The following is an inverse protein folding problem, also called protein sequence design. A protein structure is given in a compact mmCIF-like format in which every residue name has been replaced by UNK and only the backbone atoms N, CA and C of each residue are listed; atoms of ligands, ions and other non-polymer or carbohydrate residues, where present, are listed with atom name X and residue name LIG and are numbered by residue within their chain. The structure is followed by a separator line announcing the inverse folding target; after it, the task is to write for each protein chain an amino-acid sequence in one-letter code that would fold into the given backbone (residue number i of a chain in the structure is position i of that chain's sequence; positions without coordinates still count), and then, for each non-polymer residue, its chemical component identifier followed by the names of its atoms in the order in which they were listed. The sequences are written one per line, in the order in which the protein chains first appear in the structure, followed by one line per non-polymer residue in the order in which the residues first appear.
data_IF_656714968515
#
_entry.id   IF_656714968515
#
_cell.length_a   1.000
_cell.length_b   1.000
_cell.length_c   1.000
_cell.angle_alpha   90.00
_cell.angle_beta   90.00
_cell.angle_gamma   90.00
#
_symmetry.space_group_name_H-M   'P 1'
#
loop_
_entity.id
_entity.type
_entity.pdbx_description
1 polymer ?
#
# COMPACT_ATOMS: atom_id res chain seq x y z
N UNK A 1 -20.79 86.55 -26.60
CA UNK A 1 -21.18 85.60 -25.66
C UNK A 1 -22.50 85.03 -26.34
N UNK A 2 -23.00 83.54 -26.52
CA UNK A 2 -22.38 82.33 -26.35
C UNK A 2 -23.06 81.56 -27.70
N UNK A 3 -22.54 80.98 -28.39
CA UNK A 3 -23.30 79.69 -29.14
C UNK A 3 -23.32 78.41 -28.72
N UNK A 4 -24.38 78.13 -28.41
CA UNK A 4 -24.55 76.60 -27.88
C UNK A 4 -24.27 76.00 -29.04
N UNK A 5 -23.38 75.08 -29.01
CA UNK A 5 -23.26 73.67 -29.58
C UNK A 5 -23.90 72.53 -28.61
N UNK A 6 -25.19 71.92 -29.48
CA UNK A 6 -25.97 71.04 -29.61
C UNK A 6 -25.34 70.18 -30.58
N UNK A 7 -25.30 68.43 -29.96
CA UNK A 7 -24.86 67.48 -29.80
C UNK A 7 -23.17 67.28 -29.60
N UNK A 8 -23.74 66.56 -28.88
CA UNK A 8 -23.03 65.36 -28.56
C UNK A 8 -23.64 64.29 -27.78
N UNK A 9 -25.30 64.34 -27.70
CA UNK A 9 -25.37 63.44 -26.44
C UNK A 9 -26.46 62.01 -27.27
N UNK A 10 -26.18 62.58 -28.22
CA UNK A 10 -27.28 60.86 -28.92
C UNK A 10 -26.08 60.09 -29.64
N UNK A 11 -24.91 60.43 -29.61
CA UNK A 11 -23.85 59.60 -30.44
C UNK A 11 -23.43 58.45 -28.72
N UNK A 12 -23.62 59.10 -27.88
CA UNK A 12 -22.57 58.41 -26.17
C UNK A 12 -23.98 57.55 -25.95
N UNK A 13 -25.19 57.46 -25.80
CA UNK A 13 -26.21 56.78 -25.96
C UNK A 13 -26.50 55.75 -26.45
N UNK A 14 -25.97 56.17 -27.72
CA UNK A 14 -26.05 54.85 -28.80
C UNK A 14 -24.69 53.78 -28.86
N UNK A 15 -23.81 54.27 -28.24
CA UNK A 15 -22.87 53.79 -28.09
C UNK A 15 -22.73 52.57 -26.37
N UNK A 16 -23.43 53.48 -25.39
CA UNK A 16 -24.25 52.68 -24.40
C UNK A 16 -24.89 51.74 -24.52
N UNK A 17 -25.69 51.77 -25.48
CA UNK A 17 -27.01 51.34 -25.70
C UNK A 17 -26.55 49.96 -26.51
N UNK A 18 -25.11 49.98 -27.41
CA UNK A 18 -24.63 49.09 -28.29
C UNK A 18 -23.93 48.32 -27.75
N UNK A 19 -23.04 48.55 -26.31
CA UNK A 19 -22.13 48.25 -25.37
C UNK A 19 -22.95 47.17 -24.42
N UNK A 20 -24.31 47.48 -23.84
CA UNK A 20 -25.21 46.86 -23.26
C UNK A 20 -25.69 45.20 -24.00
N UNK A 21 -25.58 45.23 -25.17
CA UNK A 21 -25.96 44.79 -26.28
C UNK A 21 -24.92 43.52 -27.06
N UNK A 22 -23.67 43.93 -26.28
CA UNK A 22 -22.53 42.70 -26.90
C UNK A 22 -22.29 42.37 -25.15
N UNK A 23 -22.60 42.82 -24.27
CA UNK A 23 -22.39 42.14 -23.52
C UNK A 23 -22.81 40.68 -22.47
N UNK A 24 -24.35 40.77 -23.04
CA UNK A 24 -25.59 39.86 -22.59
C UNK A 24 -25.65 38.53 -23.40
N UNK A 25 -24.43 38.30 -23.74
CA UNK A 25 -23.91 37.11 -24.43
C UNK A 25 -24.38 35.93 -23.10
N UNK A 26 -25.81 35.27 -22.85
CA UNK A 26 -26.46 34.07 -21.74
C UNK A 26 -25.44 33.16 -22.33
N UNK A 27 -24.44 32.70 -21.34
CA UNK A 27 -23.76 31.96 -21.90
C UNK A 27 -24.16 30.46 -21.51
N UNK A 28 -24.37 29.62 -21.96
CA UNK A 28 -25.69 28.06 -22.65
C UNK A 28 -25.04 27.29 -21.20
N UNK A 29 -26.33 26.49 -20.96
CA UNK A 29 -25.27 25.10 -19.93
C UNK A 29 -24.63 24.49 -20.43
N UNK A 30 -24.62 24.16 -21.40
CA UNK A 30 -23.22 23.44 -22.07
C UNK A 30 -22.25 23.99 -21.91
N UNK A 31 -22.18 25.48 -22.16
CA UNK A 31 -20.59 26.03 -22.16
C UNK A 31 -20.27 26.11 -20.99
N UNK A 32 -21.25 26.52 -19.75
CA UNK A 32 -20.66 26.28 -18.34
C UNK A 32 -19.98 25.05 -17.81
N UNK A 33 -20.22 24.31 -18.30
CA UNK A 33 -20.72 22.31 -17.88
C UNK A 33 -19.04 22.37 -18.98
N UNK A 34 -18.63 22.91 -19.47
CA UNK A 34 -17.38 22.50 -20.75
C UNK A 34 -16.61 23.28 -19.76
N UNK A 35 -16.66 24.68 -19.48
CA UNK A 35 -15.75 25.76 -18.53
C UNK A 35 -15.29 24.93 -17.01
N UNK A 36 -16.07 24.21 -16.63
CA UNK A 36 -16.18 23.86 -15.04
C UNK A 36 -15.56 22.02 -15.46
N UNK A 37 -15.80 21.57 -16.62
CA UNK A 37 -14.74 20.07 -16.76
C UNK A 37 -13.76 20.44 -17.08
N UNK A 38 -13.04 21.80 -17.22
CA UNK A 38 -11.90 22.36 -18.33
C UNK A 38 -10.93 22.61 -16.38
N UNK A 39 -12.05 23.46 -15.91
CA UNK A 39 -11.07 23.35 -14.81
C UNK A 39 -10.78 22.74 -13.58
N UNK A 40 -11.56 21.13 -13.69
CA UNK A 40 -11.42 20.57 -12.95
C UNK A 40 -10.33 19.27 -13.44
N UNK A 41 -10.23 19.77 -15.09
CA UNK A 41 -8.78 19.13 -15.37
C UNK A 41 -7.55 19.95 -15.28
N UNK A 42 -7.66 21.05 -14.94
CA UNK A 42 -6.30 22.21 -14.73
C UNK A 42 -6.44 21.70 -13.25
N UNK A 43 -7.66 22.09 -12.42
CA UNK A 43 -6.79 21.51 -11.02
C UNK A 43 -6.56 20.21 -10.36
N UNK A 44 -6.32 19.40 -11.51
CA UNK A 44 -6.27 17.94 -11.16
C UNK A 44 -4.43 17.53 -11.52
N UNK A 45 -4.10 18.43 -12.58
CA UNK A 45 -3.22 18.99 -12.64
C UNK A 45 -2.17 19.66 -11.89
N UNK A 46 -2.77 21.28 -11.80
CA UNK A 46 -1.95 21.76 -10.51
C UNK A 46 -1.99 21.17 -9.05
N UNK A 47 -3.29 20.16 -9.06
CA UNK A 47 -2.82 19.23 -7.47
C UNK A 47 -1.43 17.95 -7.31
N UNK A 48 -0.38 17.97 -8.24
CA UNK A 48 0.43 17.89 -8.22
C UNK A 48 1.56 18.46 -7.98
N UNK A 49 1.64 19.75 -8.43
CA UNK A 49 2.34 20.86 -7.42
C UNK A 49 1.58 21.52 -5.92
N UNK A 50 0.65 20.89 -5.58
CA UNK A 50 -0.06 20.64 -4.03
C UNK A 50 -1.42 22.05 -4.52
N UNK A 51 -1.46 22.85 -5.41
CA UNK A 51 -2.28 23.71 -5.46
C UNK A 51 -4.07 22.80 -5.15
N UNK A 52 -4.78 23.10 -4.83
CA UNK A 52 -6.01 22.93 -4.43
C UNK A 52 -7.51 23.38 -5.18
N UNK A 53 -7.20 24.96 -5.03
CA UNK A 53 -7.57 26.16 -5.13
C UNK A 53 -9.06 25.65 -5.69
N UNK A 54 -8.69 25.44 -7.51
CA UNK A 54 -9.31 25.66 -8.17
C UNK A 54 -10.18 23.73 -8.46
N UNK A 55 -9.35 22.72 -7.76
CA UNK A 55 -10.31 21.90 -7.94
C UNK A 55 -11.01 21.97 -6.95
N UNK A 56 -11.24 22.36 -5.92
CA UNK A 56 -11.68 22.60 -4.63
C UNK A 56 -12.76 23.50 -5.27
N UNK A 57 -12.97 24.68 -6.03
CA UNK A 57 -14.08 25.31 -6.17
C UNK A 57 -15.39 24.68 -7.40
N UNK A 58 -14.50 23.79 -7.85
CA UNK A 58 -15.48 22.88 -9.38
C UNK A 58 -16.06 21.71 -8.94
N UNK A 59 -15.57 20.92 -7.29
CA UNK A 59 -15.80 19.47 -7.03
C UNK A 59 -16.48 19.37 -5.84
N UNK A 60 -17.14 18.32 -6.11
CA UNK A 60 -18.16 17.92 -4.65
C UNK A 60 -17.14 17.71 -3.47
N UNK A 61 -18.12 17.91 -2.53
CA UNK A 61 -16.74 17.64 -0.75
C UNK A 61 -15.94 16.37 -0.74
N UNK A 62 -17.44 15.30 -0.76
CA UNK A 62 -16.83 13.58 -1.17
C UNK A 62 -15.85 13.31 -1.94
N UNK A 63 -16.20 14.13 -3.75
CA UNK A 63 -14.72 13.55 -4.54
C UNK A 63 -13.92 14.46 -4.56
N UNK A 64 -13.87 16.16 -4.02
CA UNK A 64 -12.23 16.36 -3.68
C UNK A 64 -11.81 15.65 -2.54
N UNK A 65 -12.37 15.01 -1.51
CA UNK A 65 -11.68 14.59 -0.23
C UNK A 65 -11.11 13.19 -0.62
N UNK A 66 -12.17 12.85 -1.57
CA UNK A 66 -11.48 10.96 -2.40
C UNK A 66 -10.11 11.40 -2.96
N UNK A 67 -10.07 12.54 -4.06
CA UNK A 67 -8.70 13.17 -5.17
C UNK A 67 -7.58 13.23 -3.66
N UNK A 68 -7.94 14.14 -2.72
CA UNK A 68 -7.12 14.19 -2.12
C UNK A 68 -6.10 12.84 -1.32
N UNK A 69 -6.91 12.22 -0.66
CA UNK A 69 -6.45 11.03 0.13
C UNK A 69 -6.41 10.29 -1.08
N UNK A 70 -5.98 9.92 -2.11
CA UNK A 70 -5.73 9.34 -3.18
C UNK A 70 -4.20 9.85 -3.16
N UNK A 71 -4.20 11.44 -3.57
CA UNK A 71 -2.69 11.77 -3.68
C UNK A 71 -1.79 12.03 -2.54
N UNK A 72 -2.46 11.91 -1.26
CA UNK A 72 -1.58 11.28 -0.13
C UNK A 72 -1.43 10.05 -0.21
N UNK A 73 -2.23 8.77 -0.25
CA UNK A 73 -1.47 7.17 -0.21
C UNK A 73 -0.86 7.45 -1.79
N UNK A 74 -0.58 7.79 -2.75
CA UNK A 74 0.60 8.15 -3.94
C UNK A 74 2.02 8.30 -3.27
N UNK A 75 1.92 9.03 -1.97
CA UNK A 75 3.16 10.01 -1.75
C UNK A 75 3.53 8.75 -0.66
N UNK A 76 2.48 8.42 -0.35
CA UNK A 76 3.10 7.52 0.86
C UNK A 76 3.41 5.60 0.10
N UNK A 77 3.02 5.10 -0.87
CA UNK A 77 3.64 4.08 -1.22
C UNK A 77 4.88 4.25 -2.54
N UNK A 78 5.13 5.91 -2.46
CA UNK A 78 6.04 5.69 -3.99
C UNK A 78 5.92 6.00 -4.82
N UNK A 79 4.63 5.43 -5.49
CA UNK A 79 4.37 5.26 -7.05
C UNK A 79 4.65 6.14 -7.70
N UNK A 80 5.62 5.31 -9.13
CA UNK A 80 5.29 6.39 -10.01
C UNK A 80 3.83 7.17 -10.34
N UNK A 81 3.88 8.49 -9.94
CA UNK A 81 2.85 9.12 -10.54
C UNK A 81 2.65 8.58 -12.32
N UNK A 82 2.25 7.51 -12.71
CA UNK A 82 1.97 7.37 -14.19
C UNK A 82 0.53 8.11 -14.79
N UNK A 83 1.20 9.25 -14.74
CA UNK A 83 0.18 10.53 -15.74
C UNK A 83 0.01 10.16 -16.86
N UNK A 84 -1.34 9.22 -16.94
CA UNK A 84 -2.58 9.44 -18.17
C UNK A 84 -1.74 11.20 -18.31
N UNK A 85 -1.66 11.86 -19.63
CA UNK A 85 -1.28 13.14 -20.12
C UNK A 85 -2.93 13.60 -20.11
N UNK A 86 -3.47 13.80 -19.14
CA UNK A 86 -4.57 14.67 -18.63
C UNK A 86 -4.14 16.18 -18.77
N UNK A 87 -3.21 16.73 -19.59
CA UNK A 87 -2.85 18.33 -20.05
C UNK A 87 -3.41 18.39 -21.50
N UNK A 88 -3.44 17.45 -22.37
CA UNK A 88 -4.51 17.84 -23.71
C UNK A 88 -5.53 16.52 -23.65
N UNK A 89 -6.21 16.42 -22.40
CA UNK A 89 -7.93 15.90 -22.25
C UNK A 89 -8.90 17.65 -22.05
N UNK A 90 -9.51 17.72 -23.05
CA UNK A 90 -10.57 18.84 -22.99
C UNK A 90 -11.64 18.62 -23.49
N UNK A 91 -12.55 19.39 -22.59
CA UNK A 91 -14.63 19.40 -22.90
C UNK A 91 -14.73 19.34 -24.34
N UNK A 92 -15.66 18.21 -23.96
CA UNK A 92 -15.82 17.72 -25.70
C UNK A 92 -17.54 17.82 -25.47
N UNK A 93 -17.79 16.61 -26.36
CA UNK A 93 -19.33 16.13 -25.77
C UNK A 93 -20.66 16.64 -24.64
N UNK A 94 -21.42 17.40 -24.55
CA UNK A 94 -21.92 17.12 -22.90
C UNK A 94 -23.84 16.82 -23.83
N UNK A 95 -24.24 16.11 -22.53
CA UNK A 95 -25.42 15.86 -22.58
C UNK A 95 -26.21 16.31 -20.94
N UNK A 96 -27.26 16.70 -20.72
CA UNK A 96 -27.80 17.75 -19.73
C UNK A 96 -29.15 16.56 -19.45
N UNK A 97 -29.44 15.91 -18.17
CA UNK A 97 -30.46 15.11 -17.84
C UNK A 97 -30.83 16.06 -16.81
N UNK A 98 -31.47 17.19 -17.22
CA UNK A 98 -32.10 18.01 -15.67
C UNK A 98 -31.08 18.36 -15.17
N UNK A 99 -31.08 18.12 -13.50
CA UNK A 99 -29.84 18.90 -12.74
C UNK A 99 -28.68 18.02 -12.87
N UNK A 100 -28.53 17.00 -13.57
CA UNK A 100 -27.47 16.28 -13.92
C UNK A 100 -26.72 16.26 -15.17
N UNK A 101 -25.34 16.07 -15.08
CA UNK A 101 -24.62 16.50 -16.70
C UNK A 101 -23.70 15.34 -16.60
N UNK A 102 -23.37 15.03 -17.86
CA UNK A 102 -22.15 14.29 -18.12
C UNK A 102 -21.50 14.95 -19.36
N UNK A 103 -20.10 15.25 -19.12
CA UNK A 103 -19.18 15.98 -20.21
C UNK A 103 -18.16 15.03 -20.96
N UNK A 104 -18.22 14.49 -21.94
CA UNK A 104 -17.45 13.62 -22.56
C UNK A 104 -16.15 14.73 -23.09
N UNK A 105 -14.66 14.23 -22.41
CA UNK A 105 -13.53 14.67 -22.47
C UNK A 105 -13.17 14.44 -24.26
N UNK A 106 -12.61 15.02 -25.19
CA UNK A 106 -11.77 14.87 -25.70
C UNK A 106 -9.82 14.40 -25.75
N UNK A 107 -9.29 13.20 -25.59
CA UNK A 107 -7.98 12.71 -25.12
C UNK A 107 -8.15 11.90 -26.70
N UNK A 108 -6.71 11.58 -25.81
CA UNK A 108 -6.09 10.01 -25.93
C UNK A 108 -6.75 8.69 -25.79
N UNK A 109 -7.51 8.81 -24.54
CA UNK A 109 -8.29 7.90 -23.69
C UNK A 109 -9.55 8.71 -23.46
N UNK A 110 -10.42 7.40 -23.21
CA UNK A 110 -12.02 7.51 -23.16
C UNK A 110 -11.76 8.33 -21.67
N UNK A 111 -12.71 9.19 -21.53
CA UNK A 111 -13.17 9.99 -19.84
C UNK A 111 -14.22 10.50 -19.75
N UNK A 112 -14.68 10.64 -19.09
CA UNK A 112 -16.04 10.90 -18.98
C UNK A 112 -15.70 11.71 -17.38
N UNK A 113 -16.78 12.83 -17.65
CA UNK A 113 -16.67 13.53 -16.16
C UNK A 113 -17.96 14.27 -16.04
N UNK A 114 -18.53 13.77 -14.58
CA UNK A 114 -20.21 13.57 -14.20
C UNK A 114 -20.42 14.97 -13.52
N UNK A 115 -21.18 15.88 -13.95
CA UNK A 115 -21.76 17.16 -13.15
C UNK A 115 -23.11 16.64 -12.21
N UNK A 116 -23.35 17.71 -11.19
CA UNK A 116 -24.76 17.85 -10.43
C UNK A 116 -24.74 19.22 -10.43
N UNK A 117 -25.85 19.44 -11.00
CA UNK A 117 -26.05 21.13 -10.31
C UNK A 117 -26.70 21.47 -8.50
N UNK A 118 -25.83 22.20 -8.28
CA UNK A 118 -26.09 22.78 -6.92
C UNK A 118 -26.56 24.11 -6.56
N UNK A 119 -27.68 24.36 -6.44
CA UNK A 119 -28.47 25.84 -6.69
C UNK A 119 -28.00 26.26 -8.38
N UNK A 120 -27.74 27.55 -8.48
CA UNK A 120 -27.01 27.97 -9.85
C UNK A 120 -25.50 27.41 -10.63
N UNK A 121 -25.13 26.72 -9.37
CA UNK A 121 -23.41 26.39 -9.43
C UNK A 121 -23.47 24.91 -10.23
N UNK A 122 -22.93 24.60 -11.33
CA UNK A 122 -22.37 23.25 -11.39
C UNK A 122 -20.76 22.64 -11.00
N UNK A 123 -20.97 21.22 -10.18
CA UNK A 123 -20.20 20.59 -9.71
C UNK A 123 -19.88 19.17 -9.86
N UNK A 124 -18.66 18.88 -10.48
CA UNK A 124 -17.97 17.14 -10.41
C UNK A 124 -18.01 16.93 -9.36
N UNK A 125 -19.19 15.95 -9.90
CA UNK A 125 -19.80 14.64 -8.87
C UNK A 125 -19.09 13.49 -9.17
N UNK A 126 -17.97 13.14 -10.13
CA UNK A 126 -17.88 11.56 -10.63
C UNK A 126 -17.10 11.94 -12.01
N UNK A 127 -16.40 10.58 -11.94
CA UNK A 127 -15.21 10.25 -13.29
C UNK A 127 -15.85 9.17 -13.77
N UNK A 128 -15.68 9.04 -14.83
CA UNK A 128 -16.75 7.42 -15.62
C UNK A 128 -17.42 7.05 -15.10
N UNK A 129 -17.34 5.65 -14.71
CA UNK A 129 -18.63 5.15 -14.46
C UNK A 129 -18.33 4.85 -12.80
N UNK A 130 -17.57 5.85 -11.91
CA UNK A 130 -17.50 6.29 -10.49
C UNK A 130 -17.82 6.99 -9.99
N UNK A 131 -18.75 7.26 -8.91
CA UNK A 131 -19.28 8.20 -8.15
C UNK A 131 -18.63 7.78 -6.60
N UNK A 132 -18.32 8.61 -5.77
CA UNK A 132 -17.68 8.77 -4.47
C UNK A 132 -18.84 8.84 -3.63
N UNK A 133 -18.25 7.77 -2.53
CA UNK A 133 -19.44 7.43 -1.52
C UNK A 133 -18.24 7.65 0.10
N UNK A 134 -19.10 7.38 1.07
CA UNK A 134 -18.88 7.50 2.36
C UNK A 134 -17.77 6.29 2.55
N UNK A 135 -18.00 5.10 2.21
CA UNK A 135 -17.45 3.97 2.14
C UNK A 135 -16.06 3.76 1.66
N UNK A 136 -16.10 4.22 0.07
CA UNK A 136 -14.70 4.73 -0.52
C UNK A 136 -13.26 5.32 0.46
N UNK A 137 -14.26 6.47 0.70
CA UNK A 137 -13.33 7.20 1.67
C UNK A 137 -12.74 6.39 2.64
N UNK A 138 -13.53 6.04 3.51
CA UNK A 138 -13.42 5.25 4.75
C UNK A 138 -12.37 3.96 4.62
N UNK A 139 -12.45 3.24 2.94
CA UNK A 139 -11.46 2.37 2.87
C UNK A 139 -10.34 3.03 3.21
N UNK A 140 -10.37 3.75 2.24
CA UNK A 140 -8.89 4.44 1.37
C UNK A 140 -8.38 5.11 2.53
N UNK A 141 -8.93 5.78 3.62
CA UNK A 141 -8.47 5.52 5.17
C UNK A 141 -7.53 4.74 5.79
N UNK A 142 -8.33 3.79 5.60
CA UNK A 142 -7.28 2.66 5.88
C UNK A 142 -6.95 2.09 5.36
N UNK A 143 -6.34 2.02 4.10
CA UNK A 143 -5.30 1.66 3.18
C UNK A 143 -4.44 2.67 4.04
N UNK A 144 -4.47 3.94 3.83
CA UNK A 144 -3.35 5.14 4.14
C UNK A 144 -2.67 4.36 5.59
N UNK A 145 -3.83 4.50 6.62
CA UNK A 145 -3.49 3.79 8.04
C UNK A 145 -2.49 2.84 7.86
N UNK A 146 -3.31 1.95 7.63
CA UNK A 146 -2.61 0.32 7.09
C UNK A 146 -1.04 0.14 6.35
N UNK A 147 -1.36 1.59 5.20
CA UNK A 147 0.24 1.25 4.38
C UNK A 147 1.19 2.19 5.72
N UNK A 148 1.31 3.81 6.33
CA UNK A 148 1.76 4.15 7.45
C UNK A 148 2.28 2.85 8.41
N UNK A 149 1.59 2.46 9.00
CA UNK A 149 2.06 1.04 9.74
C UNK A 149 2.51 0.32 9.15
N UNK A 150 2.58 -0.37 8.22
CA UNK A 150 3.66 -0.92 7.36
C UNK A 150 5.10 -0.34 7.02
N UNK A 151 5.28 0.60 6.99
CA UNK A 151 6.49 1.82 6.81
C UNK A 151 6.90 2.03 8.07
N UNK A 152 6.48 2.16 8.89
CA UNK A 152 7.05 2.36 10.20
C UNK A 152 7.44 0.61 10.91
N UNK A 153 7.03 -0.01 10.58
CA UNK A 153 7.15 -1.01 10.96
C UNK A 153 8.21 -2.41 9.77
N UNK A 154 8.21 -1.70 8.77
CA UNK A 154 9.07 -2.15 7.67
C UNK A 154 10.62 -2.69 8.30
N UNK A 155 11.41 -1.58 8.72
CA UNK A 155 12.95 -1.79 9.46
C UNK A 155 12.88 -3.08 10.53
N UNK A 156 11.54 -3.22 11.53
CA UNK A 156 11.93 -3.99 12.22
C UNK A 156 11.11 -5.64 12.15
N UNK A 157 10.39 -5.49 11.00
CA UNK A 157 10.00 -6.78 9.98
C UNK A 157 11.17 -7.37 9.14
N UNK A 158 12.11 -6.24 8.64
CA UNK A 158 13.30 -6.92 7.73
C UNK A 158 14.37 -6.99 8.52
N UNK A 159 14.40 -7.04 10.06
CA UNK A 159 15.65 -7.28 10.94
C UNK A 159 14.76 -8.56 11.26
N UNK A 160 13.79 -9.13 11.65
CA UNK A 160 12.94 -9.74 11.89
C UNK A 160 13.43 -11.67 10.56
N UNK A 161 13.30 -10.71 9.56
CA UNK A 161 13.42 -11.39 8.30
C UNK A 161 14.45 -12.10 8.13
N UNK A 162 15.97 -11.12 8.37
CA UNK A 162 16.98 -11.25 8.30
C UNK A 162 17.87 -11.93 9.60
N UNK A 163 17.56 -12.14 10.77
CA UNK A 163 17.35 -13.12 11.48
C UNK A 163 17.35 -14.30 11.72
N UNK A 164 16.04 -14.55 10.21
CA UNK A 164 15.31 -16.03 10.72
C UNK A 164 16.31 -16.43 9.22
N UNK A 165 16.45 -15.76 8.15
CA UNK A 165 17.23 -16.41 6.80
C UNK A 165 18.87 -16.61 7.80
N UNK A 166 19.61 -16.44 8.29
CA UNK A 166 20.43 -16.00 8.86
C UNK A 166 20.83 -17.36 9.70
N UNK A 167 19.41 -17.84 10.96
CA UNK A 167 19.04 -19.02 11.55
C UNK A 167 19.30 -19.82 10.46
N UNK A 168 18.77 -20.61 9.28
CA UNK A 168 19.01 -21.10 8.62
C UNK A 168 20.46 -21.77 8.30
N UNK A 169 21.09 -20.48 7.94
CA UNK A 169 21.96 -20.63 7.28
C UNK A 169 23.33 -21.33 8.31
N UNK A 170 22.95 -20.86 9.91
CA UNK A 170 24.15 -20.92 10.70
C UNK A 170 23.21 -22.45 11.52
N UNK A 171 22.57 -22.77 11.38
CA UNK A 171 22.01 -24.32 11.26
C UNK A 171 22.81 -25.19 10.37
N UNK A 172 22.57 -24.94 9.03
CA UNK A 172 23.58 -25.49 8.10
C UNK A 172 24.90 -25.58 8.16
N UNK A 173 25.50 -24.64 8.31
CA UNK A 173 26.71 -24.07 8.89
C UNK A 173 27.48 -25.49 10.08
N UNK A 174 26.56 -25.14 11.04
CA UNK A 174 26.82 -25.96 11.92
C UNK A 174 26.96 -27.74 12.22
N UNK A 175 25.74 -27.86 11.11
CA UNK A 175 25.43 -29.64 10.97
C UNK A 175 26.72 -29.91 10.10
N UNK A 176 26.75 -29.31 9.28
CA UNK A 176 27.90 -29.47 7.89
C UNK A 176 29.28 -29.42 8.75
N UNK A 177 29.56 -28.12 9.04
CA UNK A 177 30.92 -28.41 9.72
C UNK A 177 31.44 -27.90 11.10
N UNK A 178 30.28 -28.23 12.19
CA UNK A 178 30.89 -27.98 13.76
C UNK A 178 30.77 -26.60 13.85
N UNK A 179 30.41 -25.42 12.89
CA UNK A 179 30.83 -23.84 13.29
C UNK A 179 29.14 -23.47 14.10
N UNK A 180 29.37 -22.95 15.25
CA UNK A 180 28.50 -22.41 15.99
C UNK A 180 28.25 -21.14 15.73
N UNK A 181 28.97 -20.06 15.19
CA UNK A 181 29.13 -18.94 15.50
C UNK A 181 28.33 -17.66 14.96
N UNK A 182 27.75 -18.04 13.99
CA UNK A 182 26.54 -17.65 13.75
C UNK A 182 25.44 -17.87 14.06
N UNK A 183 25.08 -18.85 15.04
CA UNK A 183 24.25 -18.82 15.64
C UNK A 183 24.33 -18.33 16.96
N UNK A 184 25.09 -18.40 17.54
CA UNK A 184 25.94 -17.89 19.21
C UNK A 184 25.23 -16.33 19.25
N UNK A 185 25.42 -15.70 17.66
CA UNK A 185 25.01 -14.29 16.99
C UNK A 185 23.42 -13.92 17.12
N UNK A 186 22.45 -14.46 16.89
CA UNK A 186 21.24 -14.64 15.95
C UNK A 186 20.49 -15.61 17.15
N UNK A 187 20.69 -16.77 18.12
CA UNK A 187 19.84 -17.19 18.69
C UNK A 187 20.45 -17.16 20.38
N UNK A 188 19.38 -16.91 20.88
CA UNK A 188 19.59 -16.90 22.50
C UNK A 188 20.58 -18.30 23.16
N UNK A 189 21.23 -18.17 24.01
CA UNK A 189 22.13 -19.02 25.02
C UNK A 189 21.18 -20.29 25.38
N UNK A 190 19.38 -20.27 25.45
CA UNK A 190 18.93 -21.52 25.42
C UNK A 190 18.95 -22.19 24.09
N UNK A 191 18.04 -21.40 22.48
CA UNK A 191 18.01 -21.85 21.74
C UNK A 191 19.11 -22.79 21.28
N UNK A 192 20.14 -21.94 21.81
CA UNK A 192 21.86 -22.57 20.72
C UNK A 192 22.05 -23.71 21.36
N UNK A 193 21.78 -24.04 22.93
CA UNK A 193 21.90 -25.43 23.83
C UNK A 193 20.40 -26.33 23.04
N UNK A 194 19.53 -25.84 22.64
CA UNK A 194 18.58 -26.88 22.39
C UNK A 194 18.91 -27.38 21.09
N UNK A 195 19.08 -26.46 20.06
CA UNK A 195 20.00 -26.92 19.15
C UNK A 195 21.14 -28.18 18.56
N UNK A 196 22.02 -27.81 19.70
CA UNK A 196 23.34 -28.67 19.72
C UNK A 196 22.51 -30.09 20.24
N UNK A 197 21.67 -29.74 21.51
CA UNK A 197 20.93 -31.30 21.74
C UNK A 197 20.49 -31.99 21.29
N UNK A 198 19.09 -31.34 19.77
CA UNK A 198 18.65 -31.79 19.14
C UNK A 198 19.11 -32.46 17.87
N UNK A 199 19.80 -31.55 16.91
CA UNK A 199 21.42 -32.23 16.41
C UNK A 199 22.25 -33.36 16.93
N UNK A 200 22.18 -33.42 18.31
CA UNK A 200 23.18 -34.82 19.16
C UNK A 200 21.97 -36.21 18.32
N UNK A 201 20.43 -35.91 18.70
CA UNK A 201 19.99 -36.65 18.87
C UNK A 201 19.44 -37.35 17.73
N UNK A 202 19.58 -36.07 16.69
CA UNK A 202 19.14 -36.45 15.56
C UNK A 202 19.98 -37.29 14.33
N UNK A 203 21.52 -37.20 14.64
CA UNK A 203 22.36 -37.74 14.04
C UNK A 203 22.61 -39.00 14.98
N UNK A 204 22.45 -39.21 16.24
CA UNK A 204 22.21 -40.80 16.89
C UNK A 204 20.82 -41.50 16.03
N UNK A 205 20.25 -41.03 15.28
CA UNK A 205 18.83 -41.78 15.16
C UNK A 205 17.99 -41.24 13.73
N UNK A 206 18.95 -40.64 13.07
CA UNK A 206 18.80 -40.81 11.24
C UNK A 206 20.27 -40.85 10.92
N UNK A 207 20.82 -40.75 11.73
CA UNK A 207 22.60 -40.85 10.63
C UNK A 207 22.83 -39.43 10.11
N UNK A 208 24.40 -38.79 9.84
CA UNK A 208 24.78 -37.83 9.40
C UNK A 208 24.48 -37.11 8.15
N UNK A 209 24.14 -38.10 7.47
CA UNK A 209 24.50 -38.23 5.73
C UNK A 209 22.95 -37.82 5.31
N UNK A 210 22.01 -38.59 6.06
CA UNK A 210 20.57 -37.87 5.51
C UNK A 210 20.00 -36.51 6.12
N UNK A 211 20.75 -36.08 7.12
CA UNK A 211 20.59 -34.49 7.52
C UNK A 211 21.14 -33.85 6.46
N UNK A 212 22.45 -34.33 6.41
CA UNK A 212 23.51 -33.37 5.74
C UNK A 212 22.85 -33.57 3.88
N UNK A 213 22.08 -33.94 3.39
CA UNK A 213 21.49 -34.07 1.94
C UNK A 213 19.90 -33.48 2.03
N UNK A 214 19.80 -33.39 3.08
CA UNK A 214 17.84 -32.35 3.15
C UNK A 214 18.66 -30.74 3.21
N UNK A 215 19.60 -30.16 3.63
CA UNK A 215 19.63 -29.54 4.27
C UNK A 215 20.14 -28.68 2.82
N UNK A 216 20.68 -29.04 1.88
CA UNK A 216 21.31 -28.06 0.50
C UNK A 216 20.52 -27.46 -0.18
N UNK A 217 19.25 -27.87 0.18
CA UNK A 217 17.89 -27.16 -0.56
C UNK A 217 16.87 -25.66 -0.30
N UNK A 218 18.66 -24.88 0.54
CA UNK A 218 17.87 -24.13 1.00
C UNK A 218 17.37 -23.00 -0.33
N UNK A 219 15.91 -22.42 0.31
CA UNK A 219 15.91 -21.03 -0.57
C UNK A 219 14.76 -20.07 0.63
N UNK A 220 15.10 -18.94 0.08
CA UNK A 220 14.75 -18.08 1.04
C UNK A 220 13.47 -18.11 1.72
N UNK A 221 13.39 -17.78 3.03
CA UNK A 221 12.19 -17.78 3.55
C UNK A 221 11.32 -16.31 3.52
N UNK A 222 10.20 -16.63 2.97
CA UNK A 222 9.05 -16.01 3.07
C UNK A 222 8.07 -16.01 4.17
N UNK A 223 7.78 -15.26 4.77
CA UNK A 223 6.25 -15.04 6.13
C UNK A 223 6.23 -13.73 6.59
N UNK A 224 4.79 -14.05 7.47
CA UNK A 224 4.81 -13.26 8.27
C UNK A 224 5.43 -12.85 9.70
N UNK A 225 5.27 -11.45 9.96
CA UNK A 225 5.56 -11.18 11.28
C UNK A 225 4.71 -10.39 12.48
N UNK A 226 4.70 -11.20 13.31
CA UNK A 226 4.20 -10.57 14.35
C UNK A 226 4.83 -9.76 15.34
N UNK A 227 3.92 -8.70 16.46
CA UNK A 227 5.15 -8.06 17.11
C UNK A 227 3.54 -7.86 18.94
N UNK A 228 4.55 -8.47 19.50
CA UNK A 228 4.31 -8.42 20.87
C UNK A 228 5.25 -7.91 21.69
N UNK A 229 5.31 -6.61 22.21
CA UNK A 229 6.75 -5.72 22.50
C UNK A 229 7.51 -6.27 21.87
N UNK A 230 8.43 -6.44 23.10
CA UNK A 230 10.06 -7.43 22.68
C UNK A 230 10.45 -8.32 22.25
N UNK A 231 8.93 -9.27 21.68
CA UNK A 231 8.77 -10.37 21.37
C UNK A 231 8.39 -10.37 19.70
N UNK A 232 8.88 -11.31 19.22
CA UNK A 232 8.33 -11.45 17.28
C UNK A 232 8.25 -12.83 16.97
N UNK A 233 7.12 -12.84 16.45
CA UNK A 233 6.89 -13.98 15.96
C UNK A 233 6.63 -14.19 14.14
N UNK A 234 7.59 -14.90 13.61
CA UNK A 234 7.96 -15.26 12.64
C UNK A 234 7.19 -16.35 12.09
N UNK A 235 5.92 -16.25 10.92
CA UNK A 235 5.04 -17.23 10.86
C UNK A 235 5.50 -18.02 9.13
N UNK A 236 5.62 -18.77 8.82
CA UNK A 236 6.21 -18.91 6.91
C UNK A 236 4.86 -19.48 6.62
N UNK A 237 4.92 -18.71 5.14
CA UNK A 237 4.12 -18.56 4.46
C UNK A 237 3.22 -19.96 3.87
N UNK A 238 2.07 -20.33 3.92
CA UNK A 238 1.48 -21.39 3.71
C UNK A 238 1.89 -22.76 4.41
N UNK A 239 2.57 -22.21 5.85
CA UNK A 239 2.67 -23.55 7.11
C UNK A 239 2.61 -23.24 8.20
N UNK A 240 1.90 -23.89 9.52
CA UNK A 240 2.07 -23.86 10.72
C UNK A 240 2.51 -23.58 11.31
N UNK A 241 3.88 -23.46 10.72
CA UNK A 241 4.89 -23.31 11.98
C UNK A 241 5.60 -22.05 12.24
N UNK A 242 6.06 -21.59 13.44
CA UNK A 242 6.46 -20.59 13.84
C UNK A 242 7.88 -20.57 14.29
N UNK A 243 8.49 -19.39 14.47
CA UNK A 243 9.22 -19.30 14.49
C UNK A 243 9.79 -18.25 16.10
N UNK A 244 9.97 -17.91 17.01
CA UNK A 244 9.79 -17.02 18.20
C UNK A 244 11.09 -16.26 18.47
N UNK A 245 11.23 -15.12 18.47
CA UNK A 245 12.23 -14.00 18.52
C UNK A 245 12.02 -13.23 19.69
N UNK A 246 12.93 -13.04 20.52
CA UNK A 246 13.02 -11.91 21.45
C UNK A 246 14.08 -10.97 21.23
N UNK A 247 13.98 -9.26 21.43
CA UNK A 247 14.76 -8.18 21.47
C UNK A 247 15.62 -8.38 22.51
N UNK A 248 16.98 -7.86 22.25
CA UNK A 248 17.81 -7.60 23.20
C UNK A 248 18.62 -6.73 22.49
N UNK A 249 19.05 -5.65 23.39
CA UNK A 249 19.93 -4.79 22.81
C UNK A 249 19.67 -4.25 21.68
N UNK A 250 18.92 -4.03 21.54
CA UNK A 250 18.12 -3.71 20.18
C UNK A 250 17.95 -4.48 18.73
N UNK A 251 18.71 -5.76 18.95
CA UNK A 251 18.58 -6.97 17.85
C UNK A 251 17.62 -7.98 18.04
N UNK A 252 17.02 -8.49 17.56
CA UNK A 252 16.31 -9.69 17.63
C UNK A 252 17.16 -10.86 17.44
N UNK A 253 16.36 -11.94 18.76
CA UNK A 253 17.49 -13.57 18.62
C UNK A 253 16.31 -14.13 18.69
N UNK A 254 16.48 -15.31 18.31
CA UNK A 254 15.60 -16.39 17.88
C UNK A 254 15.85 -17.30 19.36
N UNK A 255 14.82 -17.40 20.29
CA UNK A 255 14.33 -17.66 21.50
C UNK A 255 13.53 -18.85 21.61
N UNK A 256 12.54 -19.49 20.52
CA UNK A 256 12.29 -20.26 20.49
C UNK A 256 11.49 -20.99 18.78
N UNK A 257 10.73 -21.87 19.01
CA UNK A 257 10.19 -22.80 17.95
C UNK A 257 8.64 -23.14 18.01
N UNK A 258 7.57 -22.78 17.33
CA UNK A 258 6.66 -23.54 17.44
C UNK A 258 5.66 -22.81 18.78
N UNK A 259 5.82 -21.59 18.83
CA UNK A 259 5.06 -21.47 19.89
C UNK A 259 5.91 -21.10 21.53
N UNK A 260 6.44 -22.27 21.13
CA UNK A 260 7.07 -22.65 22.80
C UNK A 260 8.95 -21.62 22.75
N UNK A 261 9.11 -21.13 23.70
CA UNK A 261 10.38 -21.02 24.19
C UNK A 261 11.73 -22.14 24.37
N UNK A 262 12.49 -21.82 23.76
CA UNK A 262 13.47 -23.20 24.00
C UNK A 262 14.02 -23.60 25.53
N UNK A 263 13.79 -22.66 26.48
CA UNK A 263 14.08 -23.15 27.83
C UNK A 263 12.89 -24.20 28.23
N UNK A 264 12.24 -24.00 27.27
CA UNK A 264 10.54 -25.32 28.08
C UNK A 264 10.48 -25.84 26.77
N UNK A 265 11.83 -26.42 26.02
CA UNK A 265 11.85 -27.48 25.27
C UNK A 265 12.78 -28.80 25.75
N UNK A 266 12.12 -29.61 26.90
CA UNK A 266 12.91 -30.49 27.52
C UNK A 266 12.99 -31.62 25.95
N UNK A 267 14.16 -32.55 26.59
CA UNK A 267 14.57 -33.79 25.77
C UNK A 267 13.69 -34.65 25.52
N UNK A 268 12.20 -34.85 26.62
CA UNK A 268 11.40 -35.88 26.33
C UNK A 268 10.84 -35.13 25.25
N UNK A 269 10.42 -33.70 25.61
CA UNK A 269 9.69 -33.19 24.53
C UNK A 269 10.09 -32.95 22.59
N UNK A 270 11.72 -32.83 22.55
CA UNK A 270 12.70 -32.92 21.10
C UNK A 270 11.72 -34.98 21.13
N UNK A 271 12.27 -35.73 21.66
CA UNK A 271 11.55 -37.33 21.59
C UNK A 271 10.13 -37.17 20.58
N UNK A 272 9.74 -36.69 21.53
CA UNK A 272 8.06 -37.04 20.92
C UNK A 272 7.90 -35.70 20.06
N UNK A 273 8.65 -34.41 19.70
CA UNK A 273 8.32 -33.50 18.65
C UNK A 273 9.28 -34.05 17.39
N UNK A 274 9.70 -34.92 17.63
CA UNK A 274 11.53 -35.29 16.91
C UNK A 274 11.40 -34.43 14.84
N UNK A 275 10.16 -35.12 14.73
CA UNK A 275 9.65 -35.02 12.96
C UNK A 275 9.34 -33.11 12.84
N UNK A 276 8.22 -32.96 14.36
CA UNK A 276 8.31 -31.37 13.92
C UNK A 276 9.01 -30.42 13.93
N UNK A 277 10.18 -30.73 14.70
CA UNK A 277 11.69 -29.99 15.13
C UNK A 277 12.36 -29.70 13.84
N UNK A 278 12.77 -31.55 13.31
CA UNK A 278 12.88 -31.73 12.22
C UNK A 278 12.39 -30.79 10.55
N UNK A 279 11.23 -30.38 10.94
CA UNK A 279 10.54 -29.76 9.97
C UNK A 279 10.65 -28.43 10.20
N UNK A 280 10.77 -27.87 11.57
CA UNK A 280 10.71 -26.22 11.87
C UNK A 280 12.29 -26.09 11.68
N UNK A 281 13.09 -26.73 12.11
CA UNK A 281 14.70 -25.94 11.86
C UNK A 281 14.98 -26.16 10.12
N UNK A 282 14.03 -26.55 9.42
CA UNK A 282 14.12 -27.00 7.43
C UNK A 282 14.92 -28.16 7.67
N UNK A 283 15.46 -29.07 8.23
CA UNK A 283 16.36 -30.23 8.19
C UNK A 283 15.67 -31.36 7.41
N UNK A 284 14.43 -31.39 7.15
CA UNK A 284 14.41 -32.48 6.60
C UNK A 284 12.83 -31.79 5.26
N UNK A 285 12.96 -31.91 4.22
CA UNK A 285 12.02 -31.56 2.96
C UNK A 285 11.69 -32.25 1.84
N UNK A 286 11.84 -33.51 1.98
CA UNK A 286 11.52 -34.48 1.19
C UNK A 286 9.73 -34.65 1.36
N UNK A 287 9.33 -34.43 0.56
CA UNK A 287 7.36 -34.71 0.54
C UNK A 287 6.92 -36.07 1.29
N UNK A 288 7.79 -36.91 1.41
CA UNK A 288 7.90 -38.28 2.07
C UNK A 288 7.76 -38.05 3.91
N UNK A 289 8.36 -37.14 3.86
CA UNK A 289 8.72 -36.98 5.14
C UNK A 289 7.94 -35.47 6.10
N UNK A 290 6.73 -35.08 5.18
CA UNK A 290 6.58 -34.03 5.13
C UNK A 290 4.51 -34.43 5.92
N UNK A 291 4.17 -35.24 5.47
CA UNK A 291 3.00 -35.92 6.07
C UNK A 291 2.89 -36.39 7.41
N UNK A 292 1.86 -35.87 8.46
CA UNK A 292 1.34 -36.83 9.87
C UNK A 292 0.89 -37.94 9.91
N UNK A 293 1.14 -38.58 8.97
CA UNK A 293 1.17 -40.20 8.97
C UNK A 293 2.05 -41.05 9.07
N UNK A 294 3.58 -40.72 8.65
CA UNK A 294 4.56 -41.66 8.85
C UNK A 294 5.31 -41.29 10.14
N UNK A 295 4.90 -42.34 11.16
CA UNK A 295 5.60 -42.39 12.24
C UNK A 295 6.76 -43.44 11.87
#
# INVERSE_FOLDING_TARGET
MTRLLLFPQTIYLSLIGMFLFTTSCKQTEESKIKEIANQYMQGRIKLKSGDTLQLKSVTEPLLFRFIKLTQEYLKIVDAPIISEDISRISAGEVKIDGEKATCRMIGHDYYLIHLIKTGDSWKVNGENNEYMTVEKIAALRKKIADQIKFKQNKPAIYSVIKVVNLFFEGVREYVKDGNISELEIITTPDTRNMIQKFYNYAKQRSGEDILSKEIEKFNLVLGDVTFESDQAEFKFSNESRTINLTKQNNHYKISGLEGLKSSEISQRMMADNYLNLLRALKLVRGPEYRLPEIK
#
